data_IF_941716044282
#
_entry.id   IF_941716044282
#
_cell.length_a   1.000
_cell.length_b   1.000
_cell.length_c   1.000
_cell.angle_alpha   90.00
_cell.angle_beta   90.00
_cell.angle_gamma   90.00
#
_symmetry.space_group_name_H-M   'P 1'
#
loop_
_entity.id
_entity.type
_entity.pdbx_description
1 polymer ?
#
# COMPACT_ATOMS: atom_id res chain seq x y z
N UNK A 1 8.79 -63.36 -60.92
CA UNK A 1 8.63 -61.92 -61.11
C UNK A 1 7.11 -61.63 -60.35
N UNK A 2 7.22 -61.34 -59.46
CA UNK A 2 7.84 -60.39 -58.57
C UNK A 2 7.55 -60.70 -56.89
N UNK A 3 7.87 -60.76 -55.95
CA UNK A 3 7.81 -60.61 -54.90
C UNK A 3 8.11 -58.98 -54.36
N UNK A 4 6.63 -58.66 -54.43
CA UNK A 4 6.86 -56.98 -53.65
C UNK A 4 5.28 -56.85 -52.80
N UNK A 5 6.21 -57.70 -51.52
CA UNK A 5 5.10 -56.75 -50.19
C UNK A 5 5.92 -55.87 -49.19
N UNK A 6 6.26 -54.77 -49.54
CA UNK A 6 7.18 -54.03 -49.07
C UNK A 6 6.67 -54.02 -47.58
N UNK A 7 7.26 -54.15 -46.36
CA UNK A 7 6.83 -54.13 -44.84
C UNK A 7 6.79 -53.01 -44.83
N UNK A 8 5.58 -52.16 -44.17
CA UNK A 8 5.22 -51.27 -43.27
C UNK A 8 6.53 -50.60 -42.59
N UNK A 9 7.66 -49.71 -42.35
CA UNK A 9 8.35 -49.20 -41.29
C UNK A 9 7.26 -49.13 -40.26
N UNK A 10 7.92 -49.61 -38.94
CA UNK A 10 7.63 -49.97 -37.78
C UNK A 10 7.46 -48.71 -37.01
N UNK A 11 6.03 -47.66 -36.74
CA UNK A 11 6.32 -46.38 -36.39
C UNK A 11 6.56 -46.48 -35.14
N UNK A 12 7.40 -46.24 -34.53
CA UNK A 12 8.41 -46.68 -33.32
C UNK A 12 7.96 -44.70 -33.17
N UNK A 13 6.35 -44.89 -32.16
CA UNK A 13 6.08 -44.40 -30.90
C UNK A 13 7.59 -44.48 -30.07
N UNK A 14 8.19 -43.02 -30.71
CA UNK A 14 8.81 -42.48 -29.69
C UNK A 14 8.42 -42.32 -28.38
N UNK A 15 8.14 -43.15 -27.25
CA UNK A 15 7.88 -42.51 -26.02
C UNK A 15 8.56 -41.76 -25.37
N UNK A 16 7.99 -40.54 -25.52
CA UNK A 16 8.39 -39.04 -25.45
C UNK A 16 9.43 -39.60 -23.65
N UNK A 17 10.82 -38.97 -23.76
CA UNK A 17 11.35 -39.82 -22.28
C UNK A 17 10.58 -38.58 -21.43
N UNK A 18 10.66 -39.05 -20.10
CA UNK A 18 9.43 -38.73 -18.72
C UNK A 18 10.42 -37.27 -18.65
N UNK A 19 11.89 -36.94 -19.42
CA UNK A 19 12.06 -36.00 -18.86
C UNK A 19 11.77 -34.89 -19.85
N UNK A 20 11.33 -35.22 -20.71
CA UNK A 20 10.79 -33.90 -21.71
C UNK A 20 10.02 -33.29 -21.59
N UNK A 21 8.76 -34.01 -20.46
CA UNK A 21 7.61 -33.76 -20.10
C UNK A 21 8.04 -32.71 -18.70
N UNK A 22 8.91 -33.03 -17.90
CA UNK A 22 9.18 -32.49 -16.31
C UNK A 22 9.96 -31.29 -16.73
N UNK A 23 10.71 -31.21 -18.26
CA UNK A 23 11.39 -29.60 -18.64
C UNK A 23 10.00 -29.17 -19.12
N UNK A 24 9.26 -29.08 -20.25
CA UNK A 24 8.09 -28.60 -20.48
C UNK A 24 7.42 -28.19 -19.11
N UNK A 25 6.82 -28.87 -18.36
CA UNK A 25 6.25 -28.41 -16.86
C UNK A 25 6.62 -26.95 -16.34
N UNK A 26 8.31 -27.60 -16.09
CA UNK A 26 9.09 -26.50 -15.46
C UNK A 26 9.30 -25.17 -16.05
N UNK A 27 9.32 -25.39 -17.23
CA UNK A 27 9.57 -24.26 -18.41
C UNK A 27 7.81 -23.56 -18.43
N UNK A 28 6.91 -23.96 -18.24
CA UNK A 28 5.66 -23.24 -18.33
C UNK A 28 5.33 -22.80 -16.69
N UNK A 29 5.87 -23.28 -15.65
CA UNK A 29 5.29 -23.00 -14.47
C UNK A 29 7.01 -21.21 -14.09
N UNK A 30 7.54 -21.80 -14.78
CA UNK A 30 8.77 -20.32 -14.87
C UNK A 30 7.88 -19.25 -16.00
N UNK A 31 7.32 -19.39 -16.76
CA UNK A 31 7.03 -18.67 -17.86
C UNK A 31 5.45 -18.12 -17.14
N UNK A 32 4.64 -19.14 -16.14
CA UNK A 32 3.41 -18.41 -15.50
C UNK A 32 3.87 -17.48 -14.00
N UNK A 33 4.73 -17.92 -13.60
CA UNK A 33 5.41 -17.19 -12.37
C UNK A 33 6.33 -15.65 -12.79
N UNK A 34 6.30 -15.57 -14.05
CA UNK A 34 7.08 -14.61 -14.73
C UNK A 34 6.07 -13.40 -15.12
N UNK A 35 4.85 -14.18 -15.50
CA UNK A 35 3.79 -13.37 -16.08
C UNK A 35 2.82 -12.72 -14.98
N UNK A 36 2.82 -13.85 -13.83
CA UNK A 36 2.12 -12.96 -12.79
C UNK A 36 2.84 -12.09 -12.03
N UNK A 37 4.50 -12.06 -11.94
CA UNK A 37 5.13 -10.85 -11.74
C UNK A 37 5.24 -9.91 -12.34
N UNK A 38 4.77 -9.91 -13.87
CA UNK A 38 4.65 -8.98 -14.71
C UNK A 38 3.23 -8.29 -14.73
N UNK A 39 2.45 -8.92 -14.40
CA UNK A 39 0.82 -8.56 -13.74
C UNK A 39 0.49 -7.63 -12.66
N UNK A 40 1.97 -8.06 -11.38
CA UNK A 40 2.15 -7.92 -10.21
C UNK A 40 2.45 -6.60 -10.42
N UNK A 41 3.45 -6.60 -11.05
CA UNK A 41 4.32 -4.77 -11.17
C UNK A 41 3.52 -3.97 -12.05
N UNK A 42 3.06 -4.24 -12.90
CA UNK A 42 1.52 -3.31 -13.57
C UNK A 42 0.62 -2.81 -13.18
N UNK A 43 0.16 -3.75 -12.17
CA UNK A 43 -0.84 -3.37 -11.10
C UNK A 43 -0.12 -2.62 -9.41
N UNK A 44 1.01 -3.27 -9.25
CA UNK A 44 1.62 -1.91 -8.26
C UNK A 44 1.51 -0.45 -8.90
N UNK A 45 1.77 -0.43 -10.17
CA UNK A 45 2.34 0.72 -10.54
C UNK A 45 1.15 1.75 -11.09
N UNK A 46 -0.13 0.64 -11.02
CA UNK A 46 -1.57 1.50 -11.01
C UNK A 46 -1.89 2.08 -9.88
N UNK A 47 -1.96 0.95 -9.10
CA UNK A 47 -1.94 1.69 -7.29
C UNK A 47 -1.35 2.52 -6.88
N UNK A 48 -0.01 2.07 -7.13
CA UNK A 48 1.45 3.23 -6.78
C UNK A 48 0.88 5.05 -7.12
N UNK A 49 0.18 4.66 -8.62
CA UNK A 49 0.33 6.11 -9.67
C UNK A 49 -1.12 6.89 -8.91
N UNK A 50 -1.99 6.50 -8.59
CA UNK A 50 -3.19 6.82 -7.88
C UNK A 50 -3.13 7.69 -6.47
N UNK A 51 -2.91 5.95 -5.65
CA UNK A 51 -2.03 6.73 -4.52
C UNK A 51 -0.80 7.94 -4.08
N UNK A 52 -0.08 7.79 -5.45
CA UNK A 52 0.55 8.87 -5.68
C UNK A 52 -0.11 10.36 -5.88
N UNK A 53 -0.97 10.73 -6.60
CA UNK A 53 -1.65 11.54 -7.30
C UNK A 53 -2.29 12.40 -6.24
N UNK A 54 -2.93 11.25 -5.31
CA UNK A 54 -4.16 11.38 -4.30
C UNK A 54 -3.45 12.50 -3.18
N UNK A 55 -2.09 11.56 -2.81
CA UNK A 55 -0.86 12.15 -1.59
C UNK A 55 -0.80 13.66 -2.36
N UNK A 56 -0.40 13.45 -3.44
CA UNK A 56 -0.04 14.69 -4.08
C UNK A 56 -0.63 15.79 -4.03
N UNK A 57 -2.18 15.46 -4.89
CA UNK A 57 -2.65 16.57 -4.24
C UNK A 57 -3.51 17.49 -3.05
N UNK A 58 -4.04 15.83 -1.91
CA UNK A 58 -4.04 16.26 -0.46
C UNK A 58 -3.09 17.28 -0.22
N UNK A 59 -1.62 16.52 -0.44
CA UNK A 59 -0.49 17.61 0.07
C UNK A 59 -0.42 18.95 -0.60
N UNK A 60 -0.74 19.20 -1.66
CA UNK A 60 -0.69 20.23 -2.06
C UNK A 60 -2.30 21.06 -1.23
N UNK A 61 -2.86 20.58 -1.45
CA UNK A 61 -4.41 21.12 -1.15
C UNK A 61 -4.03 21.69 0.90
N UNK A 62 -3.52 20.53 1.34
CA UNK A 62 -2.82 21.21 2.33
C UNK A 62 -2.20 22.13 2.50
N UNK A 63 -1.20 22.63 1.68
CA UNK A 63 0.05 23.65 1.95
C UNK A 63 -0.96 25.09 1.05
N UNK A 64 -2.07 24.93 0.40
CA UNK A 64 -2.91 25.93 -0.13
C UNK A 64 -3.22 25.97 1.33
N UNK A 65 -4.63 25.24 1.59
CA UNK A 65 -5.62 25.54 2.72
C UNK A 65 -4.58 26.16 4.09
N UNK A 66 -3.32 25.92 4.49
CA UNK A 66 -2.52 26.90 4.95
C UNK A 66 -2.49 28.38 4.94
N UNK A 67 -1.55 28.53 3.88
CA UNK A 67 -1.62 29.39 3.31
C UNK A 67 -3.27 30.80 3.32
N UNK A 68 -4.29 30.01 3.15
CA UNK A 68 -5.35 30.33 2.88
C UNK A 68 -6.07 31.04 4.37
N UNK A 69 -5.41 29.88 5.17
CA UNK A 69 -5.87 29.72 6.38
C UNK A 69 -4.91 31.13 7.20
N UNK A 70 -3.92 31.12 6.76
CA UNK A 70 -2.89 32.23 7.17
C UNK A 70 -3.50 33.99 7.06
N UNK A 71 -4.17 33.63 5.64
CA UNK A 71 -3.90 34.90 5.27
C UNK A 71 -5.77 35.44 5.55
N UNK A 72 -6.42 34.62 5.77
CA UNK A 72 -7.94 34.37 6.98
C UNK A 72 -7.30 35.10 8.20
N UNK A 73 -6.64 34.43 9.01
CA UNK A 73 -6.17 34.97 10.11
C UNK A 73 -5.88 36.47 9.92
N UNK A 74 -4.76 37.01 9.14
CA UNK A 74 -4.42 37.98 8.84
C UNK A 74 -5.87 38.93 8.77
N UNK A 75 -6.02 38.74 7.60
CA UNK A 75 -7.49 39.52 7.58
C UNK A 75 -8.69 39.68 8.46
N UNK A 76 -9.05 38.55 9.63
CA UNK A 76 -9.49 38.75 10.98
C UNK A 76 -8.77 39.63 11.99
N UNK A 77 -7.31 39.61 12.35
CA UNK A 77 -6.68 40.70 12.50
C UNK A 77 -6.58 42.19 12.31
N UNK A 78 -6.32 42.26 10.88
CA UNK A 78 -6.93 43.56 10.68
C UNK A 78 -8.01 44.11 11.01
N UNK A 79 -8.93 43.41 10.20
CA UNK A 79 -10.63 43.52 10.49
C UNK A 79 -10.83 44.35 11.96
N UNK A 80 -10.36 42.83 13.16
CA UNK A 80 -10.52 43.69 14.11
C UNK A 80 -9.92 44.80 14.85
N UNK A 81 -8.72 45.03 13.83
CA UNK A 81 -8.20 46.01 14.30
C UNK A 81 -8.22 47.80 13.92
N UNK A 82 -9.79 47.61 13.85
CA UNK A 82 -10.10 48.68 13.17
C UNK A 82 -10.87 48.96 14.36
N UNK A 83 -11.42 48.74 15.39
CA UNK A 83 -12.18 48.83 16.30
C UNK A 83 -11.32 48.28 18.00
N UNK A 84 -10.03 48.08 17.54
CA UNK A 84 -9.17 47.56 18.94
C UNK A 84 -7.20 47.88 18.22
N UNK A 85 -7.12 48.16 19.59
CA UNK A 85 -5.46 48.15 18.85
C UNK A 85 -5.03 46.75 18.34
N UNK A 86 -3.92 47.03 17.71
CA UNK A 86 -3.44 46.01 16.68
C UNK A 86 -3.15 44.66 17.82
N UNK A 87 -2.30 44.69 18.23
CA UNK A 87 -1.96 43.55 19.53
C UNK A 87 -3.12 42.72 20.19
N UNK A 88 -4.21 43.77 20.74
CA UNK A 88 -5.11 42.83 21.52
C UNK A 88 -6.05 42.16 20.39
N UNK A 89 -6.04 42.79 18.92
CA UNK A 89 -6.92 41.79 18.21
C UNK A 89 -5.90 40.03 17.51
N UNK A 90 -4.52 40.48 17.60
CA UNK A 90 -4.24 39.60 17.65
C UNK A 90 -3.99 38.70 18.52
N UNK A 91 -4.00 39.17 19.67
CA UNK A 91 -4.61 37.92 20.90
C UNK A 91 -5.48 37.18 21.05
N UNK A 92 -6.83 38.42 20.54
CA UNK A 92 -7.60 37.63 20.63
C UNK A 92 -8.02 36.25 19.68
N UNK A 93 -7.32 36.58 18.35
CA UNK A 93 -7.63 35.87 17.40
C UNK A 93 -6.90 34.79 17.21
N UNK A 94 -5.24 34.70 18.10
CA UNK A 94 -4.65 33.69 18.64
C UNK A 94 -5.49 32.70 19.27
N UNK A 95 -6.28 33.80 20.59
CA UNK A 95 -6.60 32.42 21.61
C UNK A 95 -7.53 31.51 20.51
N UNK A 96 -8.06 32.38 19.91
CA UNK A 96 -9.45 31.53 19.42
C UNK A 96 -8.48 30.24 18.45
N UNK A 97 -7.75 30.39 17.35
CA UNK A 97 -7.21 29.80 16.39
C UNK A 97 -6.33 28.40 17.27
N UNK A 98 -5.90 28.92 18.60
CA UNK A 98 -5.30 27.92 19.61
C UNK A 98 -5.60 27.17 19.84
N UNK A 99 -7.28 27.87 20.67
CA UNK A 99 -8.44 26.93 21.08
C UNK A 99 -8.85 25.79 19.90
N UNK A 100 -9.27 26.14 18.72
CA UNK A 100 -9.50 25.71 17.44
C UNK A 100 -8.75 24.53 17.64
N UNK A 101 -7.39 24.39 17.38
CA UNK A 101 -6.19 23.83 17.60
C UNK A 101 -5.91 22.41 18.32
N UNK A 102 -6.50 23.08 19.65
CA UNK A 102 -6.45 22.08 20.84
C UNK A 102 -7.53 21.27 20.74
N UNK A 103 -8.38 21.68 20.41
CA UNK A 103 -9.67 20.66 19.83
C UNK A 103 -9.61 19.76 19.04
N UNK A 104 -8.93 20.15 17.60
CA UNK A 104 -8.75 19.21 16.92
C UNK A 104 -7.60 18.33 16.97
N UNK A 105 -6.25 18.67 17.70
CA UNK A 105 -5.18 18.01 18.25
C UNK A 105 -5.82 16.72 19.25
N UNK A 106 -6.56 17.68 19.80
CA UNK A 106 -7.73 15.79 21.16
C UNK A 106 -8.29 15.36 20.29
N UNK A 107 -9.11 15.74 19.32
CA UNK A 107 -10.02 14.77 18.42
C UNK A 107 -8.73 13.98 17.81
N UNK A 108 -8.00 14.51 17.11
CA UNK A 108 -6.93 13.53 16.12
C UNK A 108 -6.69 12.33 17.44
N UNK A 109 -5.98 12.79 18.24
CA UNK A 109 -5.20 12.07 19.36
C UNK A 109 -6.53 11.08 19.59
N UNK A 110 -7.40 11.32 19.83
CA UNK A 110 -8.59 10.01 20.17
C UNK A 110 -8.86 9.61 18.93
N UNK A 111 -8.18 9.83 17.82
CA UNK A 111 -9.43 8.93 16.76
C UNK A 111 -7.80 8.29 16.44
N UNK A 112 -6.91 8.22 16.42
CA UNK A 112 -5.20 7.63 16.44
C UNK A 112 -5.23 7.06 17.55
N UNK A 113 -5.92 7.08 18.80
CA UNK A 113 -6.08 6.19 19.68
C UNK A 113 -6.41 4.57 19.58
N UNK A 114 -7.24 5.30 19.03
CA UNK A 114 -9.05 4.05 18.44
C UNK A 114 -8.65 3.42 17.81
N UNK A 115 -7.40 3.73 16.48
CA UNK A 115 -7.38 3.10 15.58
C UNK A 115 -6.07 2.02 16.35
N UNK A 116 -6.24 0.70 16.71
CA UNK A 116 -6.05 -0.02 17.45
C UNK A 116 -4.63 -0.18 16.98
N UNK A 117 -3.83 -1.27 17.01
CA UNK A 117 -1.97 -1.14 16.55
C UNK A 117 -2.57 -1.89 15.30
N UNK A 118 -2.19 -1.03 14.26
CA UNK A 118 -2.25 -1.49 12.79
C UNK A 118 -1.56 -2.94 12.16
N UNK A 119 -0.89 -3.76 13.25
CA UNK A 119 -0.82 -5.25 13.06
C UNK A 119 -2.06 -5.98 13.02
N UNK A 120 -2.76 -5.77 11.54
CA UNK A 120 -3.40 -7.41 11.50
C UNK A 120 -3.45 -8.19 12.66
N UNK A 121 -4.49 -8.58 13.63
CA UNK A 121 -4.60 -9.25 14.65
C UNK A 121 -4.48 -10.45 14.00
N UNK A 122 -4.56 -10.84 13.14
CA UNK A 122 -4.61 -12.63 12.76
C UNK A 122 -3.08 -12.23 12.19
N UNK A 123 -2.46 -11.23 12.18
CA UNK A 123 -0.96 -11.70 11.50
C UNK A 123 0.26 -11.57 13.07
N UNK A 124 -0.67 -10.83 13.94
CA UNK A 124 -0.01 -10.99 15.50
C UNK A 124 -0.13 -12.05 15.76
N UNK A 125 -1.48 -12.89 15.53
CA UNK A 125 -1.28 -14.22 16.14
C UNK A 125 -0.75 -15.28 15.67
N UNK A 126 -0.72 -15.43 14.21
CA UNK A 126 0.26 -16.55 13.26
C UNK A 126 1.76 -16.28 13.83
N UNK A 127 2.39 -14.82 14.16
CA UNK A 127 3.37 -14.87 15.08
C UNK A 127 3.82 -15.11 16.24
N UNK A 128 2.41 -15.13 17.37
CA UNK A 128 3.02 -15.56 18.36
C UNK A 128 2.76 -17.16 18.66
N UNK A 129 1.60 -18.06 17.45
CA UNK A 129 1.93 -19.22 17.17
C UNK A 129 3.07 -20.25 17.14
N UNK A 130 3.91 -19.25 16.59
CA UNK A 130 4.81 -19.82 15.19
C UNK A 130 6.30 -19.88 16.46
N UNK A 131 6.31 -18.57 16.77
CA UNK A 131 7.19 -18.02 18.46
C UNK A 131 7.15 -19.47 19.39
N UNK A 132 5.57 -19.73 19.42
CA UNK A 132 5.70 -20.90 20.77
C UNK A 132 5.75 -22.18 19.84
N UNK A 133 5.85 -22.87 18.99
CA UNK A 133 5.64 -23.78 18.17
C UNK A 133 7.80 -23.96 17.97
N UNK A 134 8.51 -22.97 17.69
CA UNK A 134 9.79 -23.07 18.23
C UNK A 134 10.85 -23.05 19.54
N UNK A 135 9.52 -22.21 20.49
CA UNK A 135 9.53 -22.61 21.35
C UNK A 135 9.91 -23.83 22.76
N UNK A 136 8.56 -24.68 22.14
CA UNK A 136 7.96 -26.00 22.33
C UNK A 136 9.38 -27.12 21.62
N UNK A 137 9.71 -26.78 20.54
CA UNK A 137 10.47 -27.87 20.01
C UNK A 137 12.04 -27.43 20.38
N UNK A 138 12.74 -26.60 20.67
CA UNK A 138 13.94 -26.23 21.62
C UNK A 138 13.56 -26.97 22.83
N UNK A 139 12.56 -27.19 23.53
CA UNK A 139 12.63 -28.27 24.76
C UNK A 139 12.33 -29.77 25.09
N UNK A 140 12.96 -30.30 23.42
CA UNK A 140 12.72 -31.80 24.13
C UNK A 140 14.61 -32.17 22.98
#
# INVERSE_FOLDING_TARGET
MSDDAGGLPPQRHQDRPIGQLVSEVSEQITRLVRDEMRLAVVELQQKGKRLGVGAGLLGGAGVLAFYGGAALVAAMIVGLATQLVLWLAALIVGVVVLGIAGVLAFVGKQQVQRVGPLVPEKAAVSVRTDIKAIKEGMHR
#
